data_IF_756896873978
#
_entry.id   IF_756896873978
#
_cell.length_a   1.000
_cell.length_b   1.000
_cell.length_c   1.000
_cell.angle_alpha   90.00
_cell.angle_beta   90.00
_cell.angle_gamma   90.00
#
_symmetry.space_group_name_H-M   'P 1'
#
loop_
_entity.id
_entity.type
_entity.pdbx_description
1 polymer ?
#
# COMPACT_ATOMS: atom_id res chain seq x y z
N UNK A 1 -16.28 -2.53 15.77
CA UNK A 1 -15.19 -3.09 15.62
C UNK A 1 -14.66 -4.56 15.44
N UNK A 2 -14.47 -5.12 14.38
CA UNK A 2 -14.14 -6.65 14.44
C UNK A 2 -12.46 -6.52 14.81
N UNK A 3 -11.76 -7.71 15.72
CA UNK A 3 -10.60 -8.01 15.22
C UNK A 3 -10.14 -8.32 14.32
N UNK A 4 -10.91 -9.20 13.42
CA UNK A 4 -10.57 -9.93 12.10
C UNK A 4 -10.52 -8.94 11.30
N UNK A 5 -10.97 -7.69 11.12
CA UNK A 5 -10.66 -6.39 10.39
C UNK A 5 -9.51 -5.60 10.88
N UNK A 6 -9.41 -5.68 12.07
CA UNK A 6 -8.12 -4.64 12.72
C UNK A 6 -7.25 -5.73 11.56
N UNK A 7 -6.96 -6.89 12.14
CA UNK A 7 -5.91 -7.57 11.35
C UNK A 7 -5.58 -7.31 9.90
N UNK A 8 -6.64 -7.42 9.54
CA UNK A 8 -6.04 -7.22 7.71
C UNK A 8 -5.70 -5.95 7.51
N UNK A 9 -6.49 -4.81 8.10
CA UNK A 9 -5.72 -3.86 8.28
C UNK A 9 -3.89 -3.61 8.43
N UNK A 10 -3.61 -4.10 9.54
CA UNK A 10 -2.39 -4.45 9.77
C UNK A 10 -1.90 -5.60 8.76
N UNK A 11 -2.60 -6.28 8.34
CA UNK A 11 -1.83 -7.13 7.25
C UNK A 11 -1.23 -6.54 6.05
N UNK A 12 -2.43 -5.44 5.53
CA UNK A 12 -2.52 -4.74 4.75
C UNK A 12 -1.04 -3.80 4.62
N UNK A 13 -1.36 -3.04 5.51
CA UNK A 13 -0.41 -1.55 5.83
C UNK A 13 1.00 -2.54 5.85
N UNK A 14 1.10 -3.23 6.56
CA UNK A 14 2.42 -4.14 6.63
C UNK A 14 2.72 -4.45 5.14
N UNK A 15 1.92 -5.16 4.64
CA UNK A 15 2.66 -5.30 2.91
C UNK A 15 3.38 -4.18 2.03
N UNK A 16 2.41 -3.23 2.20
CA UNK A 16 2.62 -1.77 1.87
C UNK A 16 4.58 -2.18 1.67
N UNK A 17 5.00 -1.61 2.99
CA UNK A 17 6.36 -1.81 3.12
C UNK A 17 6.79 -2.36 3.01
N UNK A 18 6.21 -3.98 2.47
CA UNK A 18 7.05 -4.81 2.57
C UNK A 18 7.82 -5.34 1.25
N UNK A 19 6.42 -4.69 0.26
CA UNK A 19 6.46 -4.72 -1.06
C UNK A 19 7.73 -3.66 -1.55
N UNK A 20 7.54 -2.74 -1.30
CA UNK A 20 8.42 -1.24 -1.55
C UNK A 20 9.55 -1.45 -1.30
N UNK A 21 10.05 -2.11 -0.02
CA UNK A 21 11.25 -2.72 0.56
C UNK A 21 11.81 -4.00 -0.91
N UNK A 22 11.08 -4.85 -1.02
CA UNK A 22 11.39 -5.47 -2.01
C UNK A 22 12.07 -5.09 -3.71
N UNK A 23 10.88 -4.03 -3.78
CA UNK A 23 11.02 -3.45 -4.83
C UNK A 23 12.45 -2.38 -5.33
N UNK A 24 12.85 -1.79 -4.08
CA UNK A 24 14.05 -1.44 -3.76
C UNK A 24 15.59 -2.41 -4.22
N UNK A 25 15.05 -3.81 -4.07
CA UNK A 25 15.80 -4.56 -4.32
C UNK A 25 15.76 -5.14 -5.03
N UNK A 26 14.71 -4.89 -6.31
CA UNK A 26 14.62 -5.66 -7.45
C UNK A 26 15.77 -5.65 -7.96
N UNK A 27 16.68 -6.99 -9.26
CA UNK A 27 17.24 -6.74 -9.71
C UNK A 27 17.08 -6.73 -11.32
N UNK A 28 15.19 -6.47 -11.22
CA UNK A 28 14.79 -6.39 -12.86
C UNK A 28 13.87 -5.09 -13.26
N UNK A 29 13.86 -4.43 -14.01
CA UNK A 29 12.82 -3.13 -14.49
C UNK A 29 11.69 -4.07 -13.93
N UNK A 30 11.11 -5.25 -14.47
CA UNK A 30 10.45 -5.99 -14.04
C UNK A 30 10.03 -6.23 -13.14
N UNK A 31 10.48 -6.72 -12.20
CA UNK A 31 10.28 -7.32 -10.83
C UNK A 31 10.06 -6.12 -9.90
N UNK A 32 10.72 -4.84 -10.37
CA UNK A 32 10.71 -3.34 -9.74
C UNK A 32 9.35 -3.42 -9.78
N UNK A 33 8.63 -3.20 -10.98
CA UNK A 33 7.13 -3.06 -11.67
C UNK A 33 5.96 -3.13 -10.71
N UNK A 34 6.33 -5.15 -10.72
CA UNK A 34 5.58 -5.76 -10.13
C UNK A 34 5.12 -5.95 -8.69
N UNK A 35 6.60 -5.75 -7.68
CA UNK A 35 6.34 -5.39 -6.85
C UNK A 35 5.61 -3.89 -6.19
N UNK A 36 5.90 -2.86 -7.30
CA UNK A 36 5.33 -1.49 -6.54
C UNK A 36 3.49 -1.73 -6.86
N UNK A 37 3.58 -2.60 -7.95
CA UNK A 37 1.80 -2.38 -8.15
C UNK A 37 1.22 -3.38 -7.11
N UNK A 38 2.03 -4.77 -6.59
CA UNK A 38 1.56 -4.96 -5.55
C UNK A 38 1.48 -4.06 -4.12
N UNK A 39 2.64 -3.51 -3.74
CA UNK A 39 2.26 -2.31 -3.13
C UNK A 39 1.41 -1.18 -3.07
N UNK A 40 0.81 -0.79 -4.23
CA UNK A 40 -0.09 0.00 -4.72
C UNK A 40 -1.59 -0.44 -4.39
N UNK A 41 -1.83 -1.97 -4.84
CA UNK A 41 -2.82 -2.73 -4.37
C UNK A 41 -3.34 -2.94 -2.56
N UNK A 42 -1.95 -3.18 -1.96
CA UNK A 42 -2.29 -3.23 -0.70
C UNK A 42 -2.35 -1.99 -0.26
N UNK A 43 -2.12 -0.42 -0.52
CA UNK A 43 -2.07 0.77 0.08
C UNK A 43 -4.05 0.88 -0.10
N UNK A 44 -4.44 0.60 -1.36
CA UNK A 44 -5.74 0.68 -1.25
C UNK A 44 -6.40 -0.36 -0.45
N UNK A 45 -6.10 -1.88 -0.61
CA UNK A 45 -6.98 -2.27 1.06
C UNK A 45 -6.81 -1.66 2.20
N UNK A 46 -5.69 -0.67 2.45
CA UNK A 46 -5.71 -0.46 3.97
C UNK A 46 -6.29 0.69 3.80
N UNK A 47 -6.67 1.40 2.92
CA UNK A 47 -7.63 2.40 2.86
C UNK A 47 -8.74 2.28 2.90
N UNK A 48 -9.05 1.52 2.30
CA UNK A 48 -10.47 0.28 2.73
C UNK A 48 -10.60 0.29 4.13
N UNK A 49 -9.86 -0.71 4.52
CA UNK A 49 -9.56 -0.83 5.75
C UNK A 49 -9.73 0.09 7.14
N UNK A 50 -9.33 0.73 6.83
CA UNK A 50 -9.18 2.42 7.64
C UNK A 50 -10.44 2.84 7.76
N UNK A 51 -10.92 2.88 6.48
CA UNK A 51 -12.51 3.67 6.36
C UNK A 51 -13.58 3.08 7.04
N UNK A 52 -13.32 1.33 7.09
CA UNK A 52 -14.06 0.81 7.30
C UNK A 52 -14.21 0.80 9.32
N UNK A 53 -13.06 0.94 9.48
CA UNK A 53 -12.43 0.58 10.75
C UNK A 53 -12.81 2.15 11.51
N UNK A 54 -13.65 3.60 10.94
CA UNK A 54 -13.83 4.96 11.39
C UNK A 54 -12.26 5.24 11.22
N UNK A 55 -11.36 4.92 11.30
CA UNK A 55 -9.99 5.54 11.38
C UNK A 55 -10.15 7.26 11.08
N UNK A 56 -9.05 7.80 12.13
CA UNK A 56 -9.41 9.49 12.29
C UNK A 56 -8.81 9.34 10.60
N UNK A 57 -9.72 10.65 10.39
CA UNK A 57 -9.55 11.38 8.89
C UNK A 57 -7.55 11.57 8.08
N UNK A 58 -6.43 12.02 9.26
CA UNK A 58 -5.33 12.10 9.07
C UNK A 58 -4.72 10.93 8.51
N UNK A 59 -4.98 9.70 8.68
CA UNK A 59 -4.73 8.48 8.79
C UNK A 59 -5.30 8.05 7.21
N UNK A 60 -6.15 8.43 6.81
CA UNK A 60 -6.87 7.88 5.74
C UNK A 60 -6.08 8.75 4.92
N UNK A 61 -5.58 10.20 4.79
CA UNK A 61 -5.08 10.94 3.90
C UNK A 61 -3.62 10.44 3.66
N UNK A 62 -3.23 10.41 4.99
CA UNK A 62 -1.86 9.46 4.33
C UNK A 62 -1.73 8.64 3.90
N UNK A 63 -2.30 6.93 4.12
CA UNK A 63 -2.46 6.47 3.60
C UNK A 63 -2.74 6.80 1.48
N UNK A 64 -3.72 7.71 1.53
CA UNK A 64 -4.58 7.66 -0.08
C UNK A 64 -2.99 8.90 -0.59
N UNK A 65 -2.16 9.56 -0.17
CA UNK A 65 -1.20 10.11 -0.24
C UNK A 65 -0.09 8.66 -0.91
N UNK A 66 0.38 7.95 -0.20
CA UNK A 66 1.08 7.34 0.05
C UNK A 66 0.47 6.13 -1.97
N UNK A 67 -0.40 5.87 -1.79
CA UNK A 67 -1.04 5.15 -2.93
C UNK A 67 -0.90 6.12 -4.02
N UNK A 68 -1.54 7.29 -3.91
CA UNK A 68 -0.69 8.26 -4.85
C UNK A 68 1.09 8.26 -5.70
N UNK A 69 1.91 8.40 -4.54
CA UNK A 69 2.97 8.31 -5.06
C UNK A 69 3.20 6.95 -5.36
N UNK A 70 3.15 6.33 -5.18
CA UNK A 70 3.63 4.52 -5.51
C UNK A 70 3.24 4.54 -6.99
N UNK A 71 1.78 5.23 -7.35
CA UNK A 71 1.38 5.45 -8.56
C UNK A 71 2.09 6.34 -9.28
N UNK A 72 2.38 7.48 -8.99
CA UNK A 72 3.22 8.36 -9.56
C UNK A 72 4.88 7.76 -9.82
N UNK A 73 4.96 6.78 -9.08
CA UNK A 73 6.25 6.56 -9.10
C UNK A 73 6.01 5.50 -10.64
N UNK A 74 5.01 4.37 -10.63
CA UNK A 74 4.58 3.60 -11.25
C UNK A 74 4.66 4.11 -13.20
N UNK A 75 3.83 5.12 -13.08
CA UNK A 75 4.33 5.74 -14.38
C UNK A 75 5.09 6.19 -14.98
N UNK A 76 6.16 7.05 -13.97
CA UNK A 76 7.50 7.67 -14.54
C UNK A 76 8.08 6.31 -15.02
N UNK A 77 8.22 4.91 -14.58
CA UNK A 77 9.25 3.51 -14.47
C UNK A 77 8.74 2.90 -15.80
N UNK A 78 7.60 3.55 -16.82
CA UNK A 78 6.99 2.74 -17.59
C UNK A 78 7.99 2.12 -18.45
#
# INVERSE_FOLDING_TARGET
ISIEDGKQMVRSSGSVGANYLEANEAISKKDFLHRLRIAKKEARETIYWLKLLEAPEPLIKEASELMHILGAILEKSK
#
